data_IF_077311681725
#
_entry.id   IF_077311681725
#
_cell.length_a   1.000
_cell.length_b   1.000
_cell.length_c   1.000
_cell.angle_alpha   90.00
_cell.angle_beta   90.00
_cell.angle_gamma   90.00
#
_symmetry.space_group_name_H-M   'P 1'
#
loop_
_entity.id
_entity.type
_entity.pdbx_description
1 polymer ?
#
# COMPACT_ATOMS: atom_id res chain seq x y z
N UNK A 1 20.84 -21.81 12.77
CA UNK A 1 21.21 -21.67 11.60
C UNK A 1 20.39 -20.92 11.96
N UNK A 2 20.85 -18.99 12.08
CA UNK A 2 20.43 -18.01 11.71
C UNK A 2 19.80 -17.53 10.24
N UNK A 3 18.36 -17.44 10.31
CA UNK A 3 17.92 -17.48 8.96
C UNK A 3 18.53 -15.97 9.21
N UNK A 4 19.04 -15.22 8.37
CA UNK A 4 19.68 -14.04 7.75
C UNK A 4 18.55 -13.12 7.17
N UNK A 5 18.23 -12.15 8.01
CA UNK A 5 17.30 -11.18 7.50
C UNK A 5 17.31 -10.61 6.22
N UNK A 6 16.72 -10.72 5.48
CA UNK A 6 16.72 -10.20 3.85
C UNK A 6 17.03 -9.06 4.30
N UNK A 7 17.76 -8.31 3.91
CA UNK A 7 17.99 -6.80 4.19
C UNK A 7 18.14 -6.07 3.02
N UNK A 8 18.28 -7.48 1.98
CA UNK A 8 18.90 -6.58 0.68
C UNK A 8 17.44 -6.24 0.29
N UNK A 9 16.10 -6.70 0.22
CA UNK A 9 15.10 -6.38 -0.90
C UNK A 9 14.01 -5.50 0.84
N UNK A 10 13.56 -4.18 0.53
CA UNK A 10 12.27 -3.78 1.84
C UNK A 10 11.55 -3.19 0.99
N UNK A 11 10.34 -3.07 1.59
CA UNK A 11 9.02 -2.84 1.47
C UNK A 11 9.16 -1.46 2.49
N UNK A 12 9.08 -0.54 2.64
CA UNK A 12 8.70 0.55 3.59
C UNK A 12 7.01 1.00 3.20
N UNK A 13 6.42 0.77 4.35
CA UNK A 13 4.80 1.52 4.39
C UNK A 13 4.65 2.45 4.88
N UNK A 14 2.90 3.11 4.89
CA UNK A 14 3.00 4.13 5.92
C UNK A 14 2.48 3.07 7.28
N UNK A 15 1.79 2.65 7.10
CA UNK A 15 1.08 1.68 8.29
C UNK A 15 1.40 0.51 8.85
N UNK A 16 0.41 -0.09 9.96
CA UNK A 16 0.37 -1.73 9.92
C UNK A 16 -0.62 -2.05 9.06
N UNK A 17 -1.58 -1.50 8.65
CA UNK A 17 -2.34 -1.88 7.85
C UNK A 17 -2.28 -2.12 6.45
N UNK A 18 -1.61 -1.22 5.96
CA UNK A 18 -0.78 -1.56 4.27
C UNK A 18 -0.33 -2.52 4.48
N UNK A 19 0.63 -2.85 5.63
CA UNK A 19 2.06 -4.28 5.69
C UNK A 19 1.00 -5.24 4.98
N UNK A 20 -0.07 -5.34 5.89
CA UNK A 20 -0.55 -6.56 5.68
C UNK A 20 -1.84 -7.33 4.64
N UNK A 21 -1.64 -5.63 3.96
CA UNK A 21 -2.39 -5.74 2.73
C UNK A 21 -1.59 -5.95 1.85
N UNK A 22 -0.71 -5.50 1.48
CA UNK A 22 0.68 -6.75 1.07
C UNK A 22 0.76 -7.81 0.97
N UNK A 23 1.12 -8.52 1.90
CA UNK A 23 1.44 -9.74 2.36
C UNK A 23 0.27 -10.90 1.99
N UNK A 24 -1.26 -9.94 2.29
CA UNK A 24 -2.61 -10.67 1.26
C UNK A 24 -2.09 -11.07 0.16
N UNK A 25 -2.07 -9.44 -0.43
CA UNK A 25 -2.07 -9.53 -2.40
C UNK A 25 -1.01 -10.55 -2.54
N UNK A 26 0.25 -10.44 -2.52
CA UNK A 26 1.49 -11.18 -2.29
C UNK A 26 1.29 -12.79 -2.58
N UNK A 27 0.81 -13.23 -1.14
CA UNK A 27 0.75 -14.60 -0.47
C UNK A 27 -0.79 -15.20 -1.94
N UNK A 28 -1.84 -13.94 -1.99
CA UNK A 28 -2.82 -14.75 -2.62
C UNK A 28 -2.87 -15.05 -4.51
N UNK A 29 -1.45 -14.35 -4.72
CA UNK A 29 -1.17 -14.45 -6.41
C UNK A 29 0.32 -15.79 -6.64
N UNK A 30 0.79 -16.38 -5.19
CA UNK A 30 1.64 -17.31 -4.75
C UNK A 30 0.87 -18.61 -5.34
N UNK A 31 1.45 -19.79 -5.98
CA UNK A 31 1.28 -20.88 -5.85
C UNK A 31 1.20 -21.70 -4.33
N UNK A 32 2.05 -21.06 -3.68
CA UNK A 32 2.09 -21.69 -2.54
C UNK A 32 2.23 -20.25 -1.38
N UNK A 33 0.91 -20.18 -0.63
CA UNK A 33 1.03 -18.85 0.33
C UNK A 33 1.37 -18.97 1.36
N UNK A 34 2.34 -19.96 1.55
CA UNK A 34 3.04 -19.99 2.74
C UNK A 34 4.69 -20.25 2.78
N UNK A 35 4.90 -19.92 1.20
CA UNK A 35 6.65 -19.71 1.54
C UNK A 35 6.75 -18.21 1.61
N UNK A 36 7.78 -18.02 2.23
CA UNK A 36 8.37 -16.62 2.70
C UNK A 36 8.24 -15.56 1.78
N UNK A 37 8.04 -14.31 2.04
CA UNK A 37 8.50 -13.16 1.39
C UNK A 37 10.13 -13.13 0.85
N UNK A 38 9.44 -12.49 -0.58
CA UNK A 38 11.07 -12.28 -1.27
C UNK A 38 11.73 -10.72 -0.72
N UNK A 39 11.16 -10.34 0.28
CA UNK A 39 11.97 -9.00 0.68
C UNK A 39 10.64 -8.28 2.19
N UNK A 40 11.65 -7.61 2.96
CA UNK A 40 11.23 -7.45 4.58
C UNK A 40 9.77 -6.42 4.26
N UNK A 41 8.92 -6.23 5.24
CA UNK A 41 7.70 -4.96 4.83
C UNK A 41 7.99 -4.52 6.43
N UNK A 42 8.13 -3.20 6.39
CA UNK A 42 8.62 -2.69 7.89
C UNK A 42 7.36 -0.95 7.61
N UNK A 43 6.52 -1.28 8.81
CA UNK A 43 5.68 -0.22 8.86
C UNK A 43 6.22 1.25 9.50
N UNK A 44 5.91 1.92 9.02
CA UNK A 44 7.12 3.71 9.15
C UNK A 44 6.01 4.26 10.48
N UNK A 45 5.06 4.03 10.60
CA UNK A 45 3.87 4.44 11.76
C UNK A 45 3.41 5.61 11.38
N UNK A 46 3.32 5.64 10.04
CA UNK A 46 2.73 6.98 9.28
C UNK A 46 3.89 8.13 8.57
N UNK A 47 3.40 8.76 7.92
CA UNK A 47 3.90 9.84 7.02
C UNK A 47 5.33 10.17 7.71
N UNK A 48 5.30 10.84 8.30
CA UNK A 48 6.31 12.12 9.53
C UNK A 48 7.57 11.00 9.51
N UNK A 49 7.23 9.59 9.93
CA UNK A 49 8.32 8.65 9.96
C UNK A 49 8.53 8.15 8.44
N UNK A 50 8.24 7.88 7.68
CA UNK A 50 8.04 7.64 6.47
C UNK A 50 8.86 8.01 5.22
N UNK A 51 8.75 9.36 5.55
CA UNK A 51 9.48 10.46 4.82
C UNK A 51 10.75 10.76 5.24
N UNK A 52 11.36 10.57 6.14
CA UNK A 52 12.96 10.99 6.47
C UNK A 52 13.36 9.19 6.02
N UNK A 53 12.77 8.04 6.25
CA UNK A 53 13.41 6.66 6.42
C UNK A 53 13.74 6.49 4.97
N UNK A 54 12.98 7.28 4.11
CA UNK A 54 13.42 7.08 2.49
C UNK A 54 14.59 7.24 2.09
N UNK A 55 15.62 8.33 2.75
CA UNK A 55 16.90 8.58 2.40
C UNK A 55 17.57 7.65 3.41
N UNK A 56 17.32 7.28 4.56
CA UNK A 56 18.29 6.84 5.42
C UNK A 56 18.24 4.76 4.79
N UNK A 57 16.94 4.48 3.85
CA UNK A 57 16.81 3.40 3.42
C UNK A 57 17.94 2.75 2.09
N UNK A 58 17.91 4.20 1.36
CA UNK A 58 18.76 4.55 -0.02
C UNK A 58 20.20 4.31 0.81
N UNK A 59 20.35 4.68 1.68
CA UNK A 59 22.31 4.71 2.42
C UNK A 59 22.22 3.06 2.88
N UNK A 60 21.71 2.50 3.20
CA UNK A 60 21.97 1.12 3.28
C UNK A 60 22.66 0.23 2.28
N UNK A 61 24.43 -0.11 3.00
CA UNK A 61 25.04 -0.97 2.16
C UNK A 61 24.22 -2.25 2.03
N UNK A 62 24.33 -2.22 0.60
CA UNK A 62 23.84 -3.96 0.39
C UNK A 62 22.35 -3.71 0.03
N UNK A 63 22.05 -3.06 0.12
CA UNK A 63 20.46 -2.70 -0.02
C UNK A 63 20.64 -3.19 -1.88
N UNK A 64 19.48 -4.19 -2.15
CA UNK A 64 19.43 -3.92 -3.60
C UNK A 64 18.52 -3.04 -4.75
N UNK A 65 16.79 -3.84 -3.69
CA UNK A 65 15.62 -2.99 -4.12
C UNK A 65 15.18 -2.53 -3.27
N UNK A 66 14.43 -1.53 -2.98
CA UNK A 66 13.97 -0.41 -1.87
C UNK A 66 12.30 -0.45 -2.55
N UNK A 67 11.32 -0.48 -1.78
CA UNK A 67 10.01 -0.15 -1.92
C UNK A 67 9.69 0.80 -1.26
N UNK A 68 8.78 1.98 -1.64
CA UNK A 68 8.49 2.59 -1.01
C UNK A 68 6.51 2.58 -1.21
N UNK A 69 5.90 2.92 0.13
CA UNK A 69 4.18 2.46 -0.42
C UNK A 69 3.69 3.06 0.46
N UNK A 70 2.97 4.68 -0.19
CA UNK A 70 2.57 5.42 0.74
C UNK A 70 0.68 6.22 0.21
N UNK A 71 -0.09 6.79 1.11
CA UNK A 71 -1.18 7.24 0.89
C UNK A 71 -0.87 8.48 -0.36
N UNK A 72 -1.99 8.98 -1.25
CA UNK A 72 -2.10 10.00 -1.87
C UNK A 72 -2.72 11.16 -1.11
N UNK A 73 -3.43 11.01 0.13
CA UNK A 73 -4.76 11.72 0.90
C UNK A 73 -5.00 12.27 -0.32
N UNK A 74 -5.04 13.91 0.06
CA UNK A 74 -6.33 14.72 -0.82
C UNK A 74 -5.62 14.96 -2.21
N UNK A 75 -4.15 14.41 -2.67
CA UNK A 75 -3.30 14.99 -3.65
C UNK A 75 -2.20 13.70 -4.03
N UNK A 76 -2.57 13.30 -5.56
CA UNK A 76 -1.06 12.09 -5.43
C UNK A 76 0.16 12.95 -6.13
N UNK A 77 -0.28 14.26 -6.60
CA UNK A 77 1.08 14.65 -7.58
C UNK A 77 1.74 15.66 -6.18
N UNK A 78 0.83 15.83 -5.55
CA UNK A 78 2.12 16.59 -3.72
C UNK A 78 2.69 15.47 -3.74
N UNK A 79 2.24 14.36 -3.09
CA UNK A 79 2.88 13.22 -2.45
C UNK A 79 3.95 12.31 -3.25
N UNK A 80 3.45 12.44 -4.45
CA UNK A 80 4.70 12.15 -5.85
C UNK A 80 6.13 13.00 -5.31
N UNK A 81 5.44 14.29 -5.63
CA UNK A 81 6.89 15.35 -4.99
C UNK A 81 7.70 15.86 -3.59
N UNK A 82 6.43 14.83 -2.72
CA UNK A 82 7.23 14.80 -1.57
C UNK A 82 8.11 13.28 -1.36
N UNK A 83 7.96 12.41 -2.16
CA UNK A 83 8.50 11.15 -2.21
C UNK A 83 9.81 11.84 -2.98
N UNK A 84 9.75 11.91 -3.79
CA UNK A 84 10.98 12.26 -5.32
C UNK A 84 11.45 13.09 -4.48
N UNK A 85 11.37 14.22 -3.54
CA UNK A 85 12.06 15.36 -3.58
C UNK A 85 13.08 14.47 -2.19
N UNK A 86 13.02 13.25 -1.26
CA UNK A 86 13.39 12.65 -0.62
C UNK A 86 14.64 11.85 -1.37
N UNK A 87 14.13 11.32 -2.33
CA UNK A 87 15.10 10.54 -3.32
C UNK A 87 15.94 11.38 -4.16
N UNK A 88 15.20 12.41 -4.59
CA UNK A 88 16.73 13.52 -5.11
C UNK A 88 17.84 13.97 -4.39
N UNK A 89 17.41 14.25 -2.57
CA UNK A 89 18.21 15.05 -1.86
C UNK A 89 19.31 14.06 -1.49
N UNK A 90 19.38 12.39 -2.49
CA UNK A 90 19.55 11.49 -1.52
C UNK A 90 20.46 11.07 -2.98
N UNK A 91 19.96 11.12 -4.23
CA UNK A 91 20.77 10.46 -5.11
C UNK A 91 21.39 11.70 -5.77
N UNK A 92 20.80 13.03 -5.64
CA UNK A 92 21.50 14.35 -6.71
C UNK A 92 20.29 13.87 -8.18
N UNK A 93 20.84 14.96 -8.51
CA UNK A 93 19.76 14.66 -9.98
C UNK A 93 20.26 13.98 -11.11
N UNK A 94 19.95 12.98 -11.62
CA UNK A 94 19.39 11.77 -12.11
C UNK A 94 19.13 12.44 -13.37
N UNK A 95 19.88 13.48 -14.07
CA UNK A 95 19.84 14.68 -15.09
C UNK A 95 18.62 14.20 -16.02
N UNK A 96 17.56 14.57 -15.26
CA UNK A 96 16.03 14.27 -15.38
C UNK A 96 15.46 13.07 -16.07
N UNK A 97 16.33 12.10 -15.15
CA UNK A 97 15.58 10.46 -15.87
C UNK A 97 14.56 10.20 -15.12
N UNK A 98 14.06 11.35 -13.76
CA UNK A 98 13.06 11.07 -12.92
C UNK A 98 12.04 11.55 -13.19
N UNK A 99 10.85 10.51 -13.02
CA UNK A 99 9.24 11.02 -14.15
C UNK A 99 8.72 12.16 -12.89
N UNK A 100 8.01 12.71 -13.65
CA UNK A 100 7.59 14.36 -13.25
C UNK A 100 5.96 13.78 -12.32
N UNK A 101 5.61 12.62 -12.97
CA UNK A 101 4.54 12.04 -12.01
C UNK A 101 4.90 10.17 -11.88
N UNK A 102 3.64 9.76 -11.03
CA UNK A 102 4.19 8.16 -10.77
C UNK A 102 3.37 7.52 -12.12
N UNK A 103 3.71 6.07 -12.49
CA UNK A 103 3.44 5.20 -13.42
C UNK A 103 2.43 4.73 -12.55
N UNK A 104 0.94 4.56 -13.59
CA UNK A 104 -0.13 3.97 -13.64
C UNK A 104 0.14 2.43 -12.69
N UNK A 105 1.33 1.58 -13.68
CA UNK A 105 1.63 0.09 -13.41
C UNK A 105 2.40 0.02 -12.20
N UNK A 106 3.16 1.46 -11.24
CA UNK A 106 3.31 1.58 -10.30
C UNK A 106 4.97 1.83 -10.75
N UNK A 107 6.16 2.65 -10.65
CA UNK A 107 7.20 3.51 -11.05
C UNK A 107 8.02 2.39 -10.27
N UNK A 108 9.17 2.65 -10.98
CA UNK A 108 10.48 1.97 -10.72
C UNK A 108 11.47 2.74 -11.50
N UNK A 109 12.63 3.30 -10.67
CA UNK A 109 13.86 4.13 -10.88
C UNK A 109 15.13 2.92 -10.69
N UNK A 110 15.78 3.11 -11.77
CA UNK A 110 16.97 1.99 -11.95
C UNK A 110 18.10 2.62 -11.63
N UNK A 111 18.19 2.73 -10.10
CA UNK A 111 19.12 3.14 -8.93
C UNK A 111 19.71 1.99 -8.57
N UNK A 112 21.02 2.29 -7.75
CA UNK A 112 21.78 1.80 -6.67
C UNK A 112 21.28 1.88 -5.26
N UNK A 113 20.23 1.38 -4.89
CA UNK A 113 19.45 0.60 -4.85
C UNK A 113 18.23 0.75 -5.65
N UNK A 114 17.77 -0.13 -6.93
CA UNK A 114 16.37 -0.30 -7.56
C UNK A 114 15.75 0.67 -6.50
N UNK A 115 15.09 1.34 -6.67
CA UNK A 115 13.68 2.17 -5.91
C UNK A 115 12.51 2.02 -6.76
N UNK A 116 11.36 1.33 -6.31
CA UNK A 116 9.71 1.33 -6.58
C UNK A 116 9.09 2.28 -5.79
N UNK A 117 8.35 2.91 -6.29
CA UNK A 117 7.17 3.39 -5.61
C UNK A 117 5.94 3.17 -6.14
N UNK A 118 4.99 3.17 -5.13
CA UNK A 118 3.43 2.99 -5.10
C UNK A 118 2.89 3.99 -4.35
N UNK A 119 2.09 4.92 -4.92
CA UNK A 119 0.92 6.00 -4.35
C UNK A 119 -0.44 5.69 -4.46
N UNK A 120 -0.67 5.35 -3.10
CA UNK A 120 -2.18 4.96 -2.88
C UNK A 120 -3.12 5.34 -3.57
N UNK A 121 -4.10 5.15 -4.01
CA UNK A 121 -4.55 3.74 -4.32
C UNK A 121 -4.35 2.98 -5.55
N UNK A 122 -4.19 4.01 -6.71
CA UNK A 122 -3.70 3.58 -7.78
C UNK A 122 -2.59 4.08 -8.65
N UNK A 123 -2.03 4.93 -7.95
CA UNK A 123 -1.04 6.10 -8.65
C UNK A 123 -1.52 7.13 -8.95
N UNK A 124 -2.79 7.24 -9.65
CA UNK A 124 -3.52 8.42 -10.43
C UNK A 124 -4.48 9.21 -9.78
N UNK A 125 -4.70 8.65 -8.51
CA UNK A 125 -5.99 9.61 -8.02
C UNK A 125 -5.95 9.57 -6.52
N UNK A 126 -6.78 10.78 -5.84
CA UNK A 126 -6.52 10.65 -4.39
C UNK A 126 -6.94 9.93 -3.99
N UNK A 127 -6.53 9.16 -2.56
CA UNK A 127 -7.46 8.12 -1.45
C UNK A 127 -6.02 7.63 -0.89
N UNK A 128 -6.37 6.86 0.12
CA UNK A 128 -5.43 5.84 1.13
C UNK A 128 -6.31 4.62 0.48
N UNK A 129 -5.29 3.73 1.83
CA UNK A 129 -5.21 2.01 1.70
C UNK A 129 -6.81 1.93 1.60
N UNK A 130 -7.51 2.27 2.24
CA UNK A 130 -9.26 1.97 2.13
C UNK A 130 -10.09 2.07 0.77
N UNK A 131 -9.60 3.57 -0.14
CA UNK A 131 -9.93 3.30 -1.60
C UNK A 131 -9.05 2.02 -2.38
N UNK A 132 -8.78 1.63 -2.46
CA UNK A 132 -7.48 0.30 -2.68
C UNK A 132 -8.57 -0.63 -2.07
N UNK A 133 -8.79 -0.68 -1.20
CA UNK A 133 -9.41 -1.78 -0.73
C UNK A 133 -10.92 -2.01 -1.59
N UNK A 134 -11.59 -0.94 -1.29
CA UNK A 134 -12.86 -0.91 -1.57
C UNK A 134 -12.58 -1.36 -3.30
N UNK A 135 -11.72 -0.90 -4.36
CA UNK A 135 -11.89 -1.42 -5.55
C UNK A 135 -11.70 -3.45 -6.02
N UNK A 136 -11.14 -3.59 -4.31
CA UNK A 136 -10.69 -5.04 -4.49
C UNK A 136 -11.98 -5.48 -3.87
N UNK A 137 -13.24 -4.72 -3.48
CA UNK A 137 -14.45 -5.78 -2.94
C UNK A 137 -15.30 -6.37 -4.19
N UNK A 138 -15.67 -7.31 -4.19
CA UNK A 138 -16.30 -8.13 -5.06
C UNK A 138 -17.99 -7.29 -5.65
N UNK A 139 -18.03 -7.42 -7.14
CA UNK A 139 -19.12 -6.30 -7.36
C UNK A 139 -20.53 -7.30 -6.60
N UNK A 140 -20.00 -8.62 -6.79
CA UNK A 140 -21.51 -9.77 -6.12
C UNK A 140 -21.81 -9.29 -4.69
N UNK A 141 -20.88 -8.88 -3.81
CA UNK A 141 -20.98 -8.72 -2.75
C UNK A 141 -22.18 -7.93 -2.14
N UNK A 142 -22.54 -9.06 -1.53
CA UNK A 142 -24.21 -8.64 -0.84
C UNK A 142 -23.87 -7.90 0.67
N UNK A 143 -23.42 -7.75 1.29
CA UNK A 143 -22.26 -7.23 2.71
C UNK A 143 -21.99 -5.58 2.51
N UNK A 144 -20.81 -5.64 1.41
CA UNK A 144 -21.03 -4.11 1.07
C UNK A 144 -22.01 -3.44 1.11
N UNK A 145 -23.43 -3.45 0.30
CA UNK A 145 -23.93 -2.30 -0.01
C UNK A 145 -25.10 -2.40 1.58
N UNK A 146 -25.03 -3.20 2.71
CA UNK A 146 -25.66 -3.32 3.78
C UNK A 146 -24.62 -2.08 4.87
N UNK A 147 -22.98 -2.60 4.38
CA UNK A 147 -22.17 -1.92 5.52
C UNK A 147 -22.60 -0.20 5.27
N UNK A 148 -22.45 -0.15 3.62
CA UNK A 148 -22.83 1.50 3.71
C UNK A 148 -24.18 2.02 4.29
N UNK A 149 -25.32 0.73 4.06
CA UNK A 149 -26.23 1.47 4.14
C UNK A 149 -26.47 2.08 5.50
N UNK A 150 -25.39 0.73 6.47
CA UNK A 150 -25.33 1.10 8.21
C UNK A 150 -24.81 2.45 8.39
N UNK A 151 -23.75 2.63 7.39
CA UNK A 151 -23.22 3.75 7.98
C UNK A 151 -23.79 5.05 7.53
N UNK A 152 -24.90 4.98 6.46
CA UNK A 152 -25.61 5.72 5.81
C UNK A 152 -26.82 6.68 6.63
N UNK A 153 -26.97 5.47 7.71
CA UNK A 153 -28.17 5.72 8.25
C UNK A 153 -27.67 6.70 9.72
N UNK A 154 -26.79 6.47 9.47
CA UNK A 154 -26.49 7.17 11.14
C UNK A 154 -26.38 8.84 11.07
N UNK A 155 -27.62 9.44 11.49
CA UNK A 155 -27.40 10.93 11.74
C UNK A 155 -25.69 11.58 11.79
N UNK A 156 -25.99 12.64 10.87
CA UNK A 156 -24.46 13.22 11.02
C UNK A 156 -23.86 13.71 12.23
N UNK A 157 -24.36 14.47 13.14
CA UNK A 157 -24.77 14.89 13.86
C UNK A 157 -23.98 13.78 15.53
N UNK A 158 -24.69 12.17 15.15
CA UNK A 158 -24.12 11.14 16.00
C UNK A 158 -23.18 10.66 15.37
N UNK A 159 -22.35 11.08 14.16
CA UNK A 159 -21.32 10.01 13.12
C UNK A 159 -20.09 10.57 14.36
N UNK A 160 -19.25 9.58 15.00
CA UNK A 160 -18.12 10.09 15.81
C UNK A 160 -16.71 10.18 14.33
N UNK A 161 -16.84 9.61 13.75
CA UNK A 161 -15.68 10.36 12.89
C UNK A 161 -15.60 11.32 12.30
N UNK A 162 -14.94 11.82 11.38
CA UNK A 162 -15.10 13.18 10.59
C UNK A 162 -15.47 12.37 9.02
N UNK A 163 -15.96 13.74 8.45
CA UNK A 163 -16.76 13.57 7.02
C UNK A 163 -15.32 12.57 6.25
N UNK A 164 -14.65 13.36 5.95
CA UNK A 164 -13.26 12.60 5.57
C UNK A 164 -13.07 11.10 5.55
N UNK A 165 -13.56 10.77 6.67
CA UNK A 165 -13.07 9.15 7.18
C UNK A 165 -14.15 8.38 6.84
N UNK A 166 -15.29 8.80 6.17
CA UNK A 166 -16.88 8.10 5.56
C UNK A 166 -16.52 6.36 5.19
N UNK A 167 -15.87 6.64 3.81
CA UNK A 167 -15.09 5.52 3.36
C UNK A 167 -14.54 4.60 4.26
N UNK A 168 -13.54 4.57 4.97
CA UNK A 168 -13.01 4.43 6.15
C UNK A 168 -13.97 3.49 7.00
N UNK A 169 -14.78 4.48 7.62
CA UNK A 169 -15.88 3.40 8.24
C UNK A 169 -17.00 2.69 7.55
N UNK A 170 -16.94 2.89 6.20
CA UNK A 170 -18.12 1.80 5.42
C UNK A 170 -17.14 0.46 5.45
N UNK A 171 -15.65 0.58 5.10
CA UNK A 171 -14.94 -0.08 4.84
C UNK A 171 -14.44 -1.11 6.20
N UNK A 172 -14.40 -0.31 7.27
CA UNK A 172 -14.34 -1.17 8.05
C UNK A 172 -15.83 -1.21 9.38
N UNK A 173 -16.56 -1.04 8.43
CA UNK A 173 -18.53 -1.68 9.21
C UNK A 173 -18.35 -3.54 8.00
N UNK A 174 -18.11 -2.88 6.66
CA UNK A 174 -18.04 -4.16 5.70
C UNK A 174 -16.64 -5.43 6.82
N UNK A 175 -15.63 -4.83 6.71
CA UNK A 175 -15.02 -6.15 7.64
C UNK A 175 -14.84 -6.03 8.72
N UNK A 176 -16.04 -5.81 9.32
CA UNK A 176 -16.47 -6.44 10.62
C UNK A 176 -17.63 -7.58 10.56
N UNK A 177 -18.14 -7.94 9.25
CA UNK A 177 -18.36 -8.95 8.97
C UNK A 177 -17.79 -9.90 8.15
N UNK A 178 -16.75 -9.95 8.10
CA UNK A 178 -15.91 -11.28 7.52
C UNK A 178 -15.48 -12.19 8.63
N UNK A 179 -15.13 -13.27 8.03
CA UNK A 179 -15.11 -14.37 8.95
C UNK A 179 -14.71 -14.49 10.67
N UNK A 180 -13.45 -13.61 10.72
CA UNK A 180 -12.67 -13.23 11.38
C UNK A 180 -12.51 -11.54 12.15
N UNK A 181 -13.48 -11.12 12.52
CA UNK A 181 -13.59 -9.94 12.39
C UNK A 181 -12.25 -9.55 13.73
N UNK A 182 -11.44 -8.58 12.76
CA UNK A 182 -9.95 -7.80 13.46
C UNK A 182 -9.74 -6.60 12.89
N UNK A 183 -8.64 -6.14 13.40
CA UNK A 183 -7.71 -4.90 12.81
C UNK A 183 -7.74 -5.22 11.43
N UNK A 184 -8.07 -4.14 10.45
CA UNK A 184 -7.79 -4.05 9.12
C UNK A 184 -6.88 -5.03 8.15
N UNK A 185 -5.60 -4.99 8.36
CA UNK A 185 -4.82 -5.75 8.06
C UNK A 185 -4.66 -6.90 8.22
N UNK A 186 -5.05 -7.69 9.81
CA UNK A 186 -5.62 -8.75 10.16
C UNK A 186 -6.55 -9.52 9.15
N UNK A 187 -7.82 -8.66 9.18
CA UNK A 187 -9.15 -9.38 9.13
C UNK A 187 -9.59 -9.69 7.66
N UNK A 188 -8.41 -9.57 6.33
CA UNK A 188 -8.55 -9.84 4.91
C UNK A 188 -7.64 -11.34 5.34
N UNK A 189 -8.97 -12.29 5.55
CA UNK A 189 -8.47 -13.65 4.65
C UNK A 189 -8.97 -13.91 3.13
N UNK A 190 -8.23 -14.77 2.86
CA UNK A 190 -8.49 -15.50 1.36
C UNK A 190 -9.84 -15.65 0.75
N UNK A 191 -10.82 -15.05 1.11
CA UNK A 191 -11.94 -15.08 0.15
C UNK A 191 -12.81 -13.54 -0.04
N UNK A 192 -12.66 -12.90 0.60
CA UNK A 192 -13.07 -11.52 1.25
C UNK A 192 -13.06 -10.27 0.27
N UNK A 193 -11.70 -10.53 -0.38
CA UNK A 193 -10.85 -9.55 -1.87
C UNK A 193 -10.73 -10.39 -2.73
N UNK A 194 -11.31 -9.55 -3.67
CA UNK A 194 -10.77 -10.02 -5.38
C UNK A 194 -9.71 -9.60 -5.68
N UNK A 195 -8.65 -10.56 -5.52
CA UNK A 195 -7.27 -10.58 -5.82
C UNK A 195 -6.82 -10.55 -7.30
N UNK A 196 -8.05 -11.40 -7.70
CA UNK A 196 -7.69 -11.28 -9.16
C UNK A 196 -8.23 -9.69 -9.92
N UNK A 197 -9.22 -8.83 -8.98
CA UNK A 197 -9.32 -7.53 -9.64
C UNK A 197 -8.53 -7.02 -10.27
N UNK A 198 -8.34 -6.62 -11.50
CA UNK A 198 -6.90 -5.26 -12.52
C UNK A 198 -6.17 -4.88 -11.39
N UNK A 199 -6.75 -3.94 -10.60
CA UNK A 199 -5.92 -3.26 -9.67
C UNK A 199 -4.82 -3.76 -8.72
N UNK A 200 -5.97 -5.32 -8.30
CA UNK A 200 -5.14 -5.91 -6.87
C UNK A 200 -3.42 -7.00 -8.22
N UNK A 201 -4.37 -7.15 -9.31
CA UNK A 201 -2.99 -7.33 -10.16
C UNK A 201 -1.91 -6.78 -10.98
N UNK A 202 -2.22 -5.79 -10.99
CA UNK A 202 -1.53 -4.21 -11.01
C UNK A 202 -0.10 -3.88 -10.19
N UNK A 203 -0.63 -4.29 -8.99
CA UNK A 203 -0.24 -4.00 -7.51
C UNK A 203 0.61 -4.81 -7.53
N UNK A 204 0.29 -6.42 -7.58
CA UNK A 204 1.19 -7.54 -7.68
C UNK A 204 1.99 -7.48 -8.32
N UNK A 205 1.96 -7.36 -10.18
CA UNK A 205 3.12 -7.30 -10.99
C UNK A 205 4.04 -6.45 -10.82
N UNK A 206 3.89 -5.16 -10.06
CA UNK A 206 4.68 -4.03 -9.35
C UNK A 206 5.89 -4.70 -8.47
N UNK A 207 5.23 -5.05 -7.57
CA UNK A 207 5.57 -5.84 -6.63
C UNK A 207 6.51 -7.01 -6.87
N UNK A 208 6.89 -8.03 -8.20
CA UNK A 208 6.98 -8.76 -8.87
C UNK A 208 8.19 -8.29 -9.45
N UNK A 209 8.33 -6.69 -10.33
CA UNK A 209 8.91 -6.44 -11.12
C UNK A 209 10.33 -5.85 -10.20
N UNK A 210 9.79 -5.41 -9.02
CA UNK A 210 11.01 -4.48 -8.12
C UNK A 210 11.64 -5.57 -7.49
N UNK A 211 10.94 -6.78 -6.94
CA UNK A 211 11.39 -7.92 -5.82
C UNK A 211 11.80 -9.27 -6.52
N UNK A 212 11.35 -9.78 -7.55
CA UNK A 212 11.69 -10.93 -8.14
C UNK A 212 12.68 -10.71 -9.54
#
# INVERSE_FOLDING_TARGET
MVQGENTDNLLIVEGRDDKHVVEHIWRRHQPNPSDPLPFEIIDKEGLPNLLPAIGIEIRVDGRENLGILVDADDCVISRWKEVMEKIVNELGDLNGQLPEKPDESGTIINTKPRIGIWVMPNNLIPGELEDFIGELIPDKDSIWPRANCYIDSIPRDERKFKPQKELKAKIHAWLATCEKPRLMGRAIRTRDLDAKAPLAQTFYDWLCRLFD
#
